data_IF_874720572820
#
_entry.id   IF_874720572820
#
_cell.length_a   1.000
_cell.length_b   1.000
_cell.length_c   1.000
_cell.angle_alpha   90.00
_cell.angle_beta   90.00
_cell.angle_gamma   90.00
#
_symmetry.space_group_name_H-M   'P 1'
#
loop_
_entity.id
_entity.type
_entity.pdbx_description
1 polymer ?
#
# COMPACT_ATOMS: atom_id res chain seq x y z
N UNK A 1 1.25 12.42 -8.21
CA UNK A 1 0.59 11.44 -7.82
C UNK A 1 -0.29 11.30 -8.49
N UNK A 2 -0.59 9.98 -8.35
CA UNK A 2 -1.73 9.57 -9.02
C UNK A 2 -2.93 8.56 -7.59
N UNK A 3 -4.11 8.69 -7.21
CA UNK A 3 -4.52 7.91 -6.17
C UNK A 3 -5.73 7.24 -6.76
N UNK A 4 -5.33 5.82 -6.91
CA UNK A 4 -6.75 5.29 -7.48
C UNK A 4 -7.61 4.23 -6.18
N UNK A 5 -9.24 4.69 -6.02
CA UNK A 5 -9.36 4.15 -5.22
C UNK A 5 -9.57 2.30 -5.52
N UNK A 6 -10.49 1.81 -4.51
CA UNK A 6 -10.62 0.14 -4.98
C UNK A 6 -12.03 -0.05 -4.39
N UNK A 7 -11.95 -1.06 -4.45
CA UNK A 7 -13.87 -1.41 -4.38
C UNK A 7 -14.15 -1.49 -2.67
N UNK A 8 -12.92 -1.39 -2.06
CA UNK A 8 -12.90 -1.47 -0.50
C UNK A 8 -12.80 0.20 0.04
N UNK A 9 -13.48 0.53 0.46
CA UNK A 9 -13.46 2.12 0.80
C UNK A 9 -12.13 2.33 1.70
N UNK A 10 -11.05 3.22 1.65
CA UNK A 10 -10.08 3.27 2.59
C UNK A 10 -9.05 2.85 2.25
N UNK A 11 -9.67 1.22 1.44
CA UNK A 11 -8.18 0.74 0.36
C UNK A 11 -7.63 1.59 -0.40
N UNK A 12 -6.41 2.04 -0.74
CA UNK A 12 -6.26 2.92 -1.87
C UNK A 12 -4.40 2.65 -3.09
N UNK A 13 -4.50 2.89 -3.97
CA UNK A 13 -3.43 2.62 -4.86
C UNK A 13 -2.68 3.88 -5.04
N UNK A 14 -1.24 4.08 -5.08
CA UNK A 14 -0.61 5.18 -5.51
C UNK A 14 0.25 4.61 -6.12
N UNK A 15 0.06 5.70 -7.23
CA UNK A 15 0.60 5.52 -8.48
C UNK A 15 1.60 7.01 -8.29
N UNK A 16 3.15 6.73 -8.12
CA UNK A 16 3.64 8.12 -8.08
C UNK A 16 4.21 7.75 -9.28
N UNK A 17 4.54 9.56 -9.33
CA UNK A 17 5.34 9.98 -10.80
C UNK A 17 6.53 9.53 -10.71
N UNK A 18 6.84 8.95 -11.76
CA UNK A 18 8.41 8.31 -12.24
C UNK A 18 8.98 9.29 -13.24
N UNK A 19 9.95 9.73 -12.80
CA UNK A 19 10.91 10.06 -14.18
C UNK A 19 12.71 9.52 -14.03
N UNK A 20 12.77 8.53 -15.42
CA UNK A 20 13.69 7.68 -16.10
C UNK A 20 14.11 8.62 -17.00
N UNK A 21 15.64 8.08 -17.59
CA UNK A 21 16.26 8.42 -18.37
C UNK A 21 17.12 7.30 -18.72
N UNK A 22 18.18 7.82 -19.33
CA UNK A 22 19.26 6.30 -19.74
C UNK A 22 20.36 5.88 -18.46
N UNK A 23 20.28 6.77 -17.95
CA UNK A 23 20.62 6.38 -16.02
C UNK A 23 20.26 5.59 -15.31
N UNK A 24 18.69 6.17 -15.37
CA UNK A 24 18.05 4.92 -14.68
C UNK A 24 16.62 5.97 -13.83
N UNK A 25 16.35 6.35 -12.74
CA UNK A 25 14.84 6.45 -12.67
C UNK A 25 14.82 7.02 -11.31
N UNK A 26 14.20 7.85 -11.14
CA UNK A 26 13.94 9.06 -9.57
C UNK A 26 12.50 9.25 -9.90
N UNK A 27 11.95 8.91 -8.25
CA UNK A 27 10.23 8.86 -7.94
C UNK A 27 10.63 9.92 -6.25
N UNK A 28 9.83 10.46 -5.95
CA UNK A 28 9.25 10.26 -4.84
C UNK A 28 8.32 9.17 -4.11
N UNK A 29 8.65 8.83 -3.11
CA UNK A 29 8.33 7.94 -2.79
C UNK A 29 7.09 8.02 -1.91
N UNK A 30 7.67 8.89 -1.09
CA UNK A 30 6.47 9.68 -0.18
C UNK A 30 6.72 11.10 0.54
N UNK A 31 6.14 11.97 0.44
CA UNK A 31 5.75 13.30 0.89
C UNK A 31 4.57 13.03 1.94
N UNK A 32 5.09 14.13 3.35
CA UNK A 32 3.80 14.19 4.52
C UNK A 32 2.72 15.20 3.55
N UNK A 33 3.73 15.92 3.17
CA UNK A 33 2.23 17.29 2.12
C UNK A 33 1.47 16.52 1.93
N UNK A 34 1.72 15.73 0.34
CA UNK A 34 0.91 15.60 -0.76
C UNK A 34 0.19 14.05 0.04
N UNK A 35 0.66 13.32 1.06
CA UNK A 35 -0.10 12.44 0.79
C UNK A 35 -1.45 12.97 2.41
N UNK A 36 -1.10 14.03 2.93
CA UNK A 36 -1.78 14.54 3.81
C UNK A 36 -3.23 15.59 2.63
N UNK A 37 -3.04 15.93 1.63
CA UNK A 37 -3.35 16.46 0.83
C UNK A 37 -4.06 15.71 0.00
N UNK A 38 -3.77 14.53 -0.59
CA UNK A 38 -4.62 13.70 -1.76
C UNK A 38 -4.96 12.37 -1.13
N UNK A 39 -4.72 11.67 0.52
CA UNK A 39 -5.04 10.70 0.84
C UNK A 39 -5.85 11.10 2.03
N UNK A 40 -5.03 10.97 3.33
CA UNK A 40 -5.57 11.58 4.13
C UNK A 40 -4.85 12.13 5.60
N UNK A 41 -5.07 12.35 6.26
CA UNK A 41 -4.20 12.88 7.56
C UNK A 41 -3.59 11.45 8.35
N UNK A 42 -2.47 10.80 8.02
CA UNK A 42 -1.57 9.86 9.17
C UNK A 42 -0.34 10.33 9.20
N UNK A 43 -0.01 10.00 10.37
CA UNK A 43 1.35 10.40 10.73
C UNK A 43 2.00 8.99 10.79
N UNK A 44 2.75 8.52 10.21
CA UNK A 44 3.78 6.79 9.94
C UNK A 44 4.59 7.44 10.84
N UNK A 45 4.83 6.66 11.90
CA UNK A 45 5.66 6.67 12.65
C UNK A 45 6.93 5.56 12.89
N UNK A 46 6.31 4.80 11.94
CA UNK A 46 7.03 3.35 11.88
C UNK A 46 7.70 2.89 10.48
N UNK A 47 8.73 2.68 10.21
CA UNK A 47 9.42 1.83 8.90
C UNK A 47 9.60 0.97 9.08
N UNK A 48 8.86 -0.56 8.31
CA UNK A 48 9.64 -1.88 8.70
C UNK A 48 9.72 -2.36 7.30
N UNK A 49 11.22 -3.08 6.74
CA UNK A 49 11.45 -3.67 5.70
C UNK A 49 11.19 -5.24 6.12
N UNK A 50 11.02 -6.05 5.02
CA UNK A 50 10.72 -7.59 5.25
C UNK A 50 11.57 -7.64 3.46
N UNK A 51 12.19 -9.23 3.60
CA UNK A 51 12.43 -10.09 2.39
C UNK A 51 11.64 -11.50 2.66
N UNK A 52 11.37 -11.77 1.59
CA UNK A 52 10.82 -13.00 1.23
C UNK A 52 11.00 -13.79 -0.09
N UNK A 53 11.08 -15.07 -0.25
CA UNK A 53 11.60 -15.56 -1.07
C UNK A 53 10.26 -16.22 -1.87
N UNK A 54 10.62 -16.26 -3.27
CA UNK A 54 9.61 -16.99 -3.86
C UNK A 54 8.61 -17.89 -3.48
N UNK A 55 7.08 -17.42 -3.28
CA UNK A 55 6.26 -19.14 -2.39
C UNK A 55 5.68 -18.42 -1.28
N UNK A 56 6.63 -17.53 -0.71
CA UNK A 56 6.23 -17.42 0.97
C UNK A 56 5.05 -16.69 0.67
N UNK A 57 3.63 -17.09 1.60
CA UNK A 57 2.35 -16.41 2.27
C UNK A 57 3.10 -16.12 3.30
N UNK A 58 2.36 -14.95 3.32
CA UNK A 58 2.34 -14.38 5.01
C UNK A 58 1.03 -13.45 5.63
N UNK A 59 -0.01 -14.15 6.45
CA UNK A 59 -0.62 -13.75 7.24
C UNK A 59 -1.91 -14.68 6.54
N UNK A 60 -3.49 -14.40 6.49
CA UNK A 60 -3.82 -12.54 7.02
C UNK A 60 -3.55 -12.80 8.50
N UNK A 61 -3.34 -11.15 8.88
CA UNK A 61 -2.92 -10.90 9.85
C UNK A 61 -3.22 -9.31 10.35
N UNK A 62 -4.20 -8.39 11.24
CA UNK A 62 -4.47 -8.02 11.78
C UNK A 62 -4.31 -7.37 13.46
N UNK A 63 -4.68 -6.23 13.30
CA UNK A 63 -4.53 -5.65 15.01
C UNK A 63 -6.06 -5.07 15.45
N UNK A 64 -6.30 -5.29 16.57
CA UNK A 64 -7.41 -5.00 17.30
C UNK A 64 -7.50 -3.27 17.91
N UNK A 65 -8.06 -2.80 17.96
CA UNK A 65 -8.74 -1.42 18.31
C UNK A 65 -7.66 -1.48 19.83
N UNK A 66 -6.45 -0.74 20.76
CA UNK A 66 -6.09 0.70 20.35
C UNK A 66 -4.94 0.39 19.86
N UNK A 67 -4.53 -1.07 19.33
CA UNK A 67 -3.35 -1.20 18.53
C UNK A 67 -3.69 -1.17 16.70
N UNK A 68 -4.75 -0.63 16.15
CA UNK A 68 -4.37 -0.82 15.00
C UNK A 68 -3.99 0.23 14.02
N UNK A 69 -3.59 0.10 12.69
CA UNK A 69 -2.30 0.72 11.77
C UNK A 69 -2.40 0.86 10.95
N UNK A 70 -2.65 1.87 10.25
CA UNK A 70 -2.66 1.88 8.72
C UNK A 70 -1.11 1.59 8.27
N UNK A 71 -1.24 1.64 7.19
CA UNK A 71 0.29 0.48 6.29
C UNK A 71 0.27 1.28 5.20
N UNK A 72 1.52 2.00 4.93
CA UNK A 72 1.55 1.95 3.08
C UNK A 72 3.09 1.29 2.77
N UNK A 73 2.31 0.13 2.06
CA UNK A 73 3.23 -0.87 1.78
C UNK A 73 3.18 -0.74 0.01
N UNK A 74 5.06 -0.62 -0.34
CA UNK A 74 5.65 -1.02 -1.46
C UNK A 74 6.52 -2.05 -1.74
N UNK A 75 6.91 -2.04 -2.66
CA UNK A 75 8.05 -3.25 -3.13
C UNK A 75 8.97 -3.12 -3.58
N UNK A 76 10.21 -2.66 -3.01
CA UNK A 76 11.89 -2.21 -3.26
C UNK A 76 12.27 -3.16 -4.25
N UNK A 77 12.25 -4.05 -4.19
CA UNK A 77 12.89 -5.14 -4.97
C UNK A 77 12.09 -6.39 -5.45
N UNK A 78 11.62 -6.90 -6.48
CA UNK A 78 10.71 -8.04 -7.26
C UNK A 78 9.64 -7.80 -7.42
N UNK A 79 8.62 -8.93 -6.63
CA UNK A 79 7.02 -8.28 -6.51
C UNK A 79 6.06 -9.14 -5.80
N UNK A 80 5.21 -8.62 -5.31
CA UNK A 80 4.18 -9.31 -4.38
C UNK A 80 2.69 -9.26 -5.17
N UNK A 81 1.69 -10.26 -4.30
CA UNK A 81 0.40 -9.75 -4.35
C UNK A 81 -0.13 -9.55 -3.30
N UNK A 82 -0.14 -8.04 -3.01
CA UNK A 82 -0.77 -7.84 -1.49
C UNK A 82 -2.47 -7.95 -1.69
N UNK A 83 -2.82 -8.51 -0.65
CA UNK A 83 -4.28 -8.91 -0.57
C UNK A 83 -5.08 -7.92 0.87
N UNK A 84 -5.74 -7.14 0.78
CA UNK A 84 -6.53 -6.66 1.92
C UNK A 84 -8.05 -7.07 1.56
N UNK A 85 -8.31 -7.55 3.45
CA UNK A 85 -9.83 -8.09 3.14
C UNK A 85 -10.37 -7.06 4.18
N UNK A 86 -11.41 -6.72 3.99
CA UNK A 86 -12.05 -5.50 4.44
C UNK A 86 -12.77 -6.70 6.08
N UNK A 87 -12.55 -6.56 7.00
CA UNK A 87 -13.50 -7.00 8.03
C UNK A 87 -13.88 -5.94 9.33
N UNK A 88 -14.26 -4.83 8.90
CA UNK A 88 -14.93 -3.74 9.25
C UNK A 88 -16.17 -4.76 9.77
N UNK A 89 -16.86 -4.58 10.91
CA UNK A 89 -18.50 -4.88 10.85
C UNK A 89 -19.47 -3.48 10.48
N UNK A 90 -20.33 -3.87 9.96
CA UNK A 90 -21.10 -2.70 9.70
C UNK A 90 -20.44 -2.13 7.89
N UNK A 91 -19.35 -2.56 7.60
CA UNK A 91 -18.92 -2.09 6.35
C UNK A 91 -19.69 -2.85 5.33
N UNK A 92 -20.35 -2.00 3.74
CA UNK A 92 -21.03 -2.55 2.85
C UNK A 92 -20.09 -3.52 2.07
N UNK A 93 -18.88 -3.05 2.16
CA UNK A 93 -18.02 -4.14 1.73
C UNK A 93 -17.20 -5.38 2.38
N UNK A 94 -17.88 -5.88 3.79
CA UNK A 94 -17.02 -6.56 4.67
C UNK A 94 -17.68 -8.01 4.28
N UNK A 95 -15.95 -8.97 4.65
CA UNK A 95 -15.98 -10.03 4.17
C UNK A 95 -15.15 -9.89 2.39
N UNK A 96 -15.54 -8.54 1.74
CA UNK A 96 -14.92 -8.81 0.43
C UNK A 96 -13.06 -8.46 0.50
N UNK A 97 -12.46 -8.59 -0.66
CA UNK A 97 -10.90 -8.64 -0.59
C UNK A 97 -11.05 -7.83 -1.84
N UNK A 98 -9.48 -7.00 -1.77
CA UNK A 98 -8.57 -6.54 -3.25
C UNK A 98 -7.57 -7.13 -2.85
N UNK A 99 -7.52 -7.36 -4.39
CA UNK A 99 -6.04 -8.26 -4.47
C UNK A 99 -5.00 -7.39 -5.52
N UNK A 100 -3.98 -6.74 -4.99
CA UNK A 100 -3.04 -5.89 -5.90
C UNK A 100 -1.31 -6.01 -6.03
N UNK A 101 -1.43 -6.30 -7.36
CA UNK A 101 0.54 -6.54 -7.39
C UNK A 101 1.00 -5.20 -7.27
N UNK A 102 2.31 -5.44 -6.40
CA UNK A 102 2.94 -4.09 -6.64
C UNK A 102 4.36 -4.53 -6.33
N UNK A 103 5.05 -4.24 -7.47
CA UNK A 103 6.36 -4.57 -7.69
C UNK A 103 7.82 -3.49 -7.55
N UNK A 104 8.99 -3.91 -7.98
CA UNK A 104 9.85 -3.08 -8.20
C UNK A 104 9.63 -1.88 -9.73
N UNK A 105 8.78 -2.27 -10.47
CA UNK A 105 8.41 -2.27 -11.91
C UNK A 105 7.57 -1.84 -12.09
N UNK A 106 6.30 -1.85 -11.05
CA UNK A 106 5.07 -0.40 -11.68
C UNK A 106 4.80 0.57 -10.55
N UNK A 107 6.06 0.03 -9.27
CA UNK A 107 6.15 1.45 -8.18
C UNK A 107 4.89 1.71 -7.58
N UNK A 108 3.48 0.83 -8.05
CA UNK A 108 2.65 1.36 -6.68
C UNK A 108 2.86 0.78 -5.09
N UNK A 109 1.94 1.57 -4.94
CA UNK A 109 1.92 1.26 -3.03
C UNK A 109 0.59 1.21 -3.53
N UNK A 110 0.13 0.53 -1.93
CA UNK A 110 -1.01 0.21 -1.61
C UNK A 110 -1.09 0.89 -0.08
N UNK A 111 -2.07 1.50 0.30
CA UNK A 111 -2.77 2.30 1.32
C UNK A 111 -3.92 1.01 2.12
N UNK A 112 -3.83 0.36 3.27
CA UNK A 112 -4.84 -0.24 4.13
C UNK A 112 -4.76 0.74 4.72
#
# INVERSE_FOLDING_TARGET
>A
MNVIPTAIEGVLILEPRVFGDDRGYFFESFSAASFREQVCSTDFVQDNESFSRYGVVRGLHYQLPPYAQSKLVRVVRGSVLDVAVDIRRGSKTFGQHVAVELSERNHRQLFI
#
